data_IF_866547731092
#
_entry.id   IF_866547731092
#
_cell.length_a   1.000
_cell.length_b   1.000
_cell.length_c   1.000
_cell.angle_alpha   90.00
_cell.angle_beta   90.00
_cell.angle_gamma   90.00
#
_symmetry.space_group_name_H-M   'P 1'
#
loop_
_entity.id
_entity.type
_entity.pdbx_description
1 polymer ?
#
# COMPACT_ATOMS: atom_id res chain seq x y z
N UNK A 1 51.36 70.54 48.70
CA UNK A 1 50.31 71.02 47.76
C UNK A 1 50.47 70.25 46.38
N UNK A 2 49.26 69.05 45.69
CA UNK A 2 48.77 68.87 44.23
C UNK A 2 49.03 67.52 44.19
N UNK A 3 48.25 66.79 44.22
CA UNK A 3 47.15 66.30 43.44
C UNK A 3 48.12 65.42 42.19
N UNK A 4 47.80 63.57 42.55
CA UNK A 4 47.91 62.93 41.58
C UNK A 4 46.48 62.08 41.43
N UNK A 5 45.75 62.40 40.98
CA UNK A 5 44.36 62.13 40.30
C UNK A 5 44.75 60.36 39.55
N UNK A 6 44.03 59.39 39.83
CA UNK A 6 43.35 58.42 39.37
C UNK A 6 42.81 58.86 38.40
N UNK A 7 42.45 58.45 37.31
CA UNK A 7 41.30 58.23 36.39
C UNK A 7 41.13 56.87 35.68
N UNK A 8 39.80 56.46 35.91
CA UNK A 8 39.29 55.39 35.51
C UNK A 8 38.47 55.43 34.06
N UNK A 9 38.84 54.54 33.51
CA UNK A 9 38.61 54.33 31.87
C UNK A 9 37.55 53.78 31.89
N UNK A 10 36.04 54.63 31.52
CA UNK A 10 34.87 53.26 31.16
C UNK A 10 34.37 53.41 30.22
N UNK A 11 35.09 51.65 29.53
CA UNK A 11 34.63 51.68 28.10
C UNK A 11 33.20 50.74 28.02
N UNK A 12 32.07 51.71 26.81
CA UNK A 12 31.07 51.48 26.50
C UNK A 12 31.11 50.56 25.61
N UNK A 13 30.38 49.43 26.47
CA UNK A 13 30.03 48.09 25.37
C UNK A 13 28.49 48.59 24.29
N UNK A 14 28.87 48.52 23.16
CA UNK A 14 27.56 48.81 21.99
C UNK A 14 27.12 47.18 22.47
N UNK A 15 25.71 47.17 22.49
CA UNK A 15 24.95 45.81 22.11
C UNK A 15 24.42 46.03 20.80
N UNK A 16 24.96 45.46 19.74
CA UNK A 16 24.62 45.31 18.68
C UNK A 16 23.44 43.95 18.69
N UNK A 17 22.25 44.28 18.36
CA UNK A 17 20.87 43.59 18.49
C UNK A 17 20.45 42.73 17.22
N UNK A 18 20.89 41.63 17.43
CA UNK A 18 20.44 40.45 16.09
C UNK A 18 18.79 40.55 16.26
N UNK A 19 18.43 40.92 14.98
CA UNK A 19 16.88 40.87 14.46
C UNK A 19 16.30 39.41 14.43
N UNK A 20 15.80 38.99 15.27
CA UNK A 20 14.98 37.25 14.65
C UNK A 20 14.34 37.57 14.24
N UNK A 21 14.08 37.01 13.01
CA UNK A 21 13.04 37.29 12.44
C UNK A 21 12.17 36.05 12.93
N UNK A 22 10.98 35.91 13.50
CA UNK A 22 10.52 34.94 13.58
C UNK A 22 8.98 35.02 12.96
N UNK A 23 9.60 34.13 11.81
CA UNK A 23 8.75 33.34 11.00
C UNK A 23 7.62 32.32 12.22
N UNK A 24 6.32 33.17 12.45
CA UNK A 24 5.41 32.42 13.15
C UNK A 24 4.89 31.24 12.31
N UNK A 25 5.78 30.04 12.77
CA UNK A 25 4.75 28.77 12.76
C UNK A 25 3.55 28.90 13.17
N UNK A 26 2.51 28.60 12.90
CA UNK A 26 1.46 28.82 13.49
C UNK A 26 1.40 27.27 14.33
N UNK A 27 1.26 27.73 15.60
CA UNK A 27 0.81 26.52 16.62
C UNK A 27 0.40 25.07 16.14
N UNK A 28 1.60 24.16 16.11
CA UNK A 28 1.04 22.68 15.88
C UNK A 28 -0.13 22.38 17.38
N UNK A 29 -1.06 22.48 16.75
CA UNK A 29 -1.84 21.31 17.59
C UNK A 29 -1.66 20.02 17.24
N UNK A 30 -0.16 19.90 18.47
CA UNK A 30 0.10 18.30 18.72
C UNK A 30 -1.00 17.63 18.79
N UNK A 31 -2.01 17.16 17.71
CA UNK A 31 -3.19 16.11 18.08
C UNK A 31 -2.08 14.96 18.07
N UNK A 32 -2.43 14.22 19.76
CA UNK A 32 -1.29 12.96 19.88
C UNK A 32 -2.30 11.87 18.84
N UNK A 33 -1.17 11.54 18.09
CA UNK A 33 -1.94 10.50 16.94
C UNK A 33 -1.99 9.37 17.96
N UNK A 34 -3.31 8.79 17.90
CA UNK A 34 -3.95 7.47 18.29
C UNK A 34 -3.14 6.05 17.44
N UNK A 35 -2.76 5.78 18.58
CA UNK A 35 -1.92 4.22 18.11
C UNK A 35 -2.51 2.98 18.56
N UNK A 36 -3.98 2.96 19.76
CA UNK A 36 -3.99 1.84 20.27
C UNK A 36 -4.53 0.78 20.04
N UNK A 37 -5.33 0.95 18.88
CA UNK A 37 -5.13 0.07 18.02
C UNK A 37 -4.23 -0.83 17.17
N UNK A 38 -3.24 0.19 17.18
CA UNK A 38 -2.28 -0.40 16.11
C UNK A 38 -1.84 -1.85 16.28
N UNK A 39 -1.51 -2.92 15.38
CA UNK A 39 -1.62 -4.01 15.83
C UNK A 39 -0.83 -4.59 13.97
N UNK A 40 -0.20 -5.32 14.00
CA UNK A 40 0.85 -6.14 12.78
C UNK A 40 0.75 -7.04 12.66
N UNK A 41 0.48 -8.10 13.78
CA UNK A 41 0.02 -9.62 13.86
C UNK A 41 -1.59 -9.74 13.06
N UNK A 42 -1.51 -10.67 12.06
CA UNK A 42 -2.49 -11.21 11.90
C UNK A 42 -3.02 -12.64 13.23
N UNK A 43 -4.10 -12.66 12.96
CA UNK A 43 -4.61 -14.01 13.54
C UNK A 43 -3.81 -15.03 12.43
N UNK A 44 -3.23 -16.06 13.11
CA UNK A 44 -2.12 -17.20 12.46
C UNK A 44 -3.51 -17.53 11.87
N UNK A 45 -3.12 -17.84 9.94
CA UNK A 45 -4.40 -18.73 9.24
C UNK A 45 -4.45 -19.58 9.28
N UNK A 46 -4.79 -20.51 10.49
CA UNK A 46 -5.50 -22.36 10.56
C UNK A 46 -6.43 -21.67 10.79
N UNK A 47 -7.24 -20.38 10.42
CA UNK A 47 -9.09 -21.12 9.93
C UNK A 47 -9.50 -20.44 8.91
N UNK A 48 -8.89 -19.08 8.00
CA UNK A 48 -9.68 -18.97 6.74
C UNK A 48 -8.80 -20.26 5.18
N UNK A 49 -7.40 -21.09 5.28
CA UNK A 49 -6.72 -21.36 4.28
C UNK A 49 -7.73 -22.80 4.11
N UNK A 50 -8.73 -23.07 4.80
CA UNK A 50 -9.42 -24.60 4.96
C UNK A 50 -10.59 -24.60 3.77
N UNK A 51 -9.86 -24.79 2.38
CA UNK A 51 -10.48 -25.68 1.51
C UNK A 51 -10.97 -24.89 0.18
N UNK A 52 -10.70 -23.26 -0.18
CA UNK A 52 -11.19 -22.63 -1.47
C UNK A 52 -9.66 -23.24 -2.39
N UNK A 53 -9.27 -24.30 -2.95
CA UNK A 53 -8.69 -24.63 -4.11
C UNK A 53 -8.65 -24.01 -5.17
N UNK A 54 -9.80 -23.00 -5.21
CA UNK A 54 -10.11 -22.27 -6.50
C UNK A 54 -9.51 -20.22 -6.11
N UNK A 55 -9.84 -20.17 -4.87
CA UNK A 55 -9.99 -18.70 -4.34
C UNK A 55 -8.79 -17.94 -4.47
N UNK A 56 -8.59 -16.52 -4.68
CA UNK A 56 -7.44 -16.01 -4.50
C UNK A 56 -6.40 -16.28 -3.26
N UNK A 57 -5.64 -16.46 -3.85
CA UNK A 57 -4.40 -16.98 -2.55
C UNK A 57 -2.89 -15.54 -2.62
N UNK A 58 -3.34 -14.76 -1.95
CA UNK A 58 -2.20 -13.99 -1.66
C UNK A 58 -1.43 -14.51 -0.04
N UNK A 59 -0.12 -14.47 -0.08
CA UNK A 59 1.01 -14.65 1.00
C UNK A 59 1.39 -13.49 1.91
N UNK A 60 0.69 -12.33 1.91
CA UNK A 60 1.68 -10.98 2.18
C UNK A 60 1.54 -11.09 3.72
N UNK A 61 0.64 -11.33 4.04
CA UNK A 61 0.33 -11.51 5.80
C UNK A 61 1.10 -12.31 5.98
N UNK A 62 1.45 -13.62 5.46
CA UNK A 62 1.91 -15.06 6.26
C UNK A 62 3.72 -14.38 6.05
N UNK A 63 4.03 -13.62 5.15
CA UNK A 63 5.54 -13.59 4.85
C UNK A 63 6.07 -12.25 5.83
N UNK A 64 4.36 -11.49 5.94
CA UNK A 64 4.80 -10.43 7.18
C UNK A 64 5.26 -10.78 8.61
N UNK A 65 3.99 -11.97 8.85
CA UNK A 65 4.21 -12.76 10.05
C UNK A 65 5.51 -13.47 10.19
N UNK A 66 6.13 -14.58 9.35
CA UNK A 66 7.59 -14.77 9.47
C UNK A 66 8.38 -14.09 9.93
N UNK A 67 8.62 -12.34 8.54
CA UNK A 67 9.24 -11.38 9.20
C UNK A 67 9.56 -10.92 10.54
N UNK A 68 8.63 -10.73 11.04
CA UNK A 68 8.27 -10.64 12.45
C UNK A 68 9.18 -11.44 13.30
N UNK A 69 8.59 -12.68 13.08
CA UNK A 69 9.42 -13.88 13.78
C UNK A 69 11.02 -13.37 13.74
N UNK A 70 11.37 -13.51 12.82
CA UNK A 70 12.91 -13.20 11.86
C UNK A 70 13.62 -12.29 12.72
N UNK A 71 12.57 -11.01 12.58
CA UNK A 71 13.44 -9.46 12.89
C UNK A 71 12.22 -8.69 13.79
N UNK A 72 12.56 -8.87 15.01
CA UNK A 72 11.46 -7.97 15.89
C UNK A 72 11.64 -6.49 15.93
N UNK A 73 12.79 -6.29 15.40
CA UNK A 73 12.86 -4.86 15.23
C UNK A 73 11.91 -3.98 13.41
N UNK A 74 11.25 -5.28 13.00
CA UNK A 74 10.11 -5.10 11.63
C UNK A 74 9.25 -4.23 12.72
N UNK A 75 8.55 -4.63 13.78
CA UNK A 75 7.79 -4.24 14.20
C UNK A 75 7.40 -2.86 14.96
N UNK A 76 8.57 -2.16 15.53
CA UNK A 76 9.13 -0.61 15.34
C UNK A 76 8.70 0.09 14.19
N UNK A 77 9.63 -0.40 13.42
CA UNK A 77 9.48 -0.35 12.10
C UNK A 77 8.05 0.16 11.18
N UNK A 78 7.45 -0.51 11.22
CA UNK A 78 5.79 -0.74 11.10
C UNK A 78 5.41 0.33 11.87
N UNK A 79 5.09 0.20 13.05
CA UNK A 79 4.61 1.10 13.76
C UNK A 79 5.35 2.48 13.54
N UNK A 80 6.43 2.67 13.08
CA UNK A 80 6.94 4.42 12.91
C UNK A 80 6.29 4.98 11.32
N UNK A 81 6.08 3.53 10.32
CA UNK A 81 5.65 3.90 8.82
C UNK A 81 3.60 4.34 9.47
N UNK A 82 3.24 3.21 10.58
CA UNK A 82 1.78 3.75 10.78
C UNK A 82 1.53 4.99 11.23
N UNK A 83 2.39 5.73 12.22
CA UNK A 83 2.68 6.62 12.85
C UNK A 83 2.85 7.50 11.94
N UNK A 84 3.50 8.15 11.28
CA UNK A 84 3.95 8.94 9.80
C UNK A 84 2.69 8.93 9.40
N UNK A 85 2.39 7.57 9.03
CA UNK A 85 1.15 7.79 7.86
C UNK A 85 -0.35 8.67 8.23
N UNK A 86 -0.52 8.11 9.85
CA UNK A 86 -1.79 8.68 10.49
C UNK A 86 -1.00 10.14 11.28
N UNK A 87 -0.17 10.57 11.57
CA UNK A 87 0.30 12.23 10.95
C UNK A 87 -0.14 13.24 9.82
N UNK A 88 0.48 12.35 8.84
CA UNK A 88 0.83 12.67 7.69
C UNK A 88 -1.24 13.12 7.10
N UNK A 89 -2.12 12.06 7.71
CA UNK A 89 -3.13 12.28 7.20
C UNK A 89 -4.02 13.06 8.09
N UNK A 90 -3.97 13.16 8.90
CA UNK A 90 -4.51 14.22 10.36
C UNK A 90 -3.92 15.57 10.53
N UNK A 91 -2.35 16.12 9.53
CA UNK A 91 -2.05 17.23 9.50
C UNK A 91 -2.55 17.81 8.35
N UNK A 92 -3.14 17.23 7.55
CA UNK A 92 -3.84 17.44 6.04
C UNK A 92 -5.51 17.98 5.83
N UNK A 93 -6.29 17.86 7.40
CA UNK A 93 -6.93 17.79 7.40
C UNK A 93 -8.04 16.56 8.00
N UNK A 94 -8.96 16.74 8.82
CA UNK A 94 -9.98 15.15 9.15
C UNK A 94 -10.83 14.78 7.76
N UNK A 95 -10.44 13.40 6.79
CA UNK A 95 -11.94 13.43 6.19
C UNK A 95 -12.54 13.82 6.07
N UNK A 96 -13.06 14.46 5.17
CA UNK A 96 -14.23 15.33 5.40
C UNK A 96 -15.39 13.98 4.86
N UNK A 97 -16.51 14.33 5.56
CA UNK A 97 -17.80 13.47 4.66
C UNK A 97 -18.73 14.48 4.02
N UNK A 98 -18.43 14.12 2.11
CA UNK A 98 -19.81 14.81 1.73
C UNK A 98 -21.18 15.15 2.77
N UNK A 99 -21.38 16.60 2.96
CA UNK A 99 -22.85 16.40 3.34
C UNK A 99 -22.94 16.47 4.84
N UNK A 100 -22.35 17.13 5.48
CA UNK A 100 -22.75 17.27 7.16
C UNK A 100 -23.75 18.37 7.37
N UNK A 101 -25.17 18.00 6.51
CA UNK A 101 -26.12 18.81 6.88
C UNK A 101 -27.33 17.75 6.63
N UNK A 102 -27.05 16.87 7.57
CA UNK A 102 -28.43 16.68 8.49
C UNK A 102 -29.03 15.80 7.82
N UNK A 103 -29.39 14.26 8.10
CA UNK A 103 -30.30 13.32 8.69
C UNK A 103 -29.63 11.86 9.03
N UNK A 104 -30.37 11.59 10.10
CA UNK A 104 -29.69 10.44 10.58
C UNK A 104 -30.27 9.20 9.93
N UNK A 105 -29.40 8.31 9.03
CA UNK A 105 -29.89 7.14 8.40
C UNK A 105 -28.83 5.69 8.91
N UNK A 106 -29.42 5.32 9.68
CA UNK A 106 -29.04 3.56 10.39
C UNK A 106 -28.66 2.83 9.16
N UNK A 107 -27.31 1.98 8.83
CA UNK A 107 -27.46 0.89 8.66
C UNK A 107 -26.57 0.23 7.21
N UNK A 108 -26.04 1.96 6.70
CA UNK A 108 -24.84 1.27 5.73
C UNK A 108 -22.95 1.90 6.37
N UNK A 109 -22.31 0.46 6.65
CA UNK A 109 -20.99 1.49 7.31
C UNK A 109 -20.08 1.87 6.27
N UNK A 110 -20.86 2.97 4.89
CA UNK A 110 -20.26 3.72 4.08
C UNK A 110 -19.91 4.87 4.94
N UNK A 111 -18.71 5.33 4.52
CA UNK A 111 -18.08 6.15 5.22
C UNK A 111 -17.67 6.97 4.24
N UNK A 112 -17.90 8.07 3.26
CA UNK A 112 -16.43 9.07 2.56
C UNK A 112 -15.91 9.24 3.26
N UNK A 113 -14.57 9.40 2.66
CA UNK A 113 -13.11 9.95 2.71
C UNK A 113 -12.79 10.89 1.53
N UNK A 114 -12.51 12.39 1.79
CA UNK A 114 -11.95 13.33 0.74
C UNK A 114 -10.90 13.04 0.57
N UNK A 115 -9.96 12.75 -0.69
CA UNK A 115 -8.70 13.01 -1.17
C UNK A 115 -7.94 14.01 -0.32
N UNK A 116 -6.81 13.66 0.20
CA UNK A 116 -5.89 14.79 0.52
C UNK A 116 -5.36 15.12 -0.45
N UNK A 117 -4.59 16.35 -0.50
CA UNK A 117 -3.79 17.14 -1.26
C UNK A 117 -2.44 17.53 -0.29
N UNK A 118 -2.01 15.97 -1.03
CA UNK A 118 -0.31 15.87 -0.60
C UNK A 118 0.35 16.84 -1.30
N UNK A 119 0.11 17.48 -2.84
CA UNK A 119 1.51 18.27 -3.34
C UNK A 119 2.07 17.72 -4.02
N UNK A 120 2.52 16.27 -3.75
CA UNK A 120 3.13 15.41 -5.15
C UNK A 120 2.61 15.32 -6.01
N UNK A 121 1.58 15.69 -6.76
CA UNK A 121 0.82 15.63 -8.41
C UNK A 121 0.98 13.82 -8.36
N UNK A 122 1.21 13.54 -9.90
CA UNK A 122 0.96 11.88 -10.20
C UNK A 122 2.52 11.63 -9.66
N UNK A 123 2.65 10.95 -9.14
CA UNK A 123 3.96 10.08 -8.53
C UNK A 123 3.90 8.63 -9.34
N UNK A 124 4.93 8.78 -10.31
CA UNK A 124 5.58 7.86 -11.07
C UNK A 124 6.24 6.80 -10.88
N UNK A 125 6.01 5.64 -10.23
CA UNK A 125 7.07 4.52 -10.29
C UNK A 125 7.81 3.89 -11.30
N UNK A 126 9.08 3.85 -11.27
CA UNK A 126 10.21 2.98 -12.09
C UNK A 126 9.79 1.38 -11.71
N UNK A 127 9.33 0.59 -12.93
CA UNK A 127 9.47 -0.89 -12.82
C UNK A 127 10.65 -1.78 -13.33
N UNK A 128 11.33 -2.67 -12.30
CA UNK A 128 12.15 -3.59 -12.75
C UNK A 128 11.26 -4.66 -12.93
N UNK A 129 10.81 -5.58 -14.06
CA UNK A 129 10.57 -6.89 -14.02
C UNK A 129 11.39 -8.22 -14.43
N UNK A 130 11.59 -8.65 -13.77
CA UNK A 130 12.80 -10.29 -13.07
C UNK A 130 11.72 -11.78 -13.52
N UNK A 131 12.06 -12.06 -14.82
CA UNK A 131 11.07 -13.51 -15.46
C UNK A 131 12.14 -14.60 -14.81
N UNK A 132 11.54 -15.03 -13.89
CA UNK A 132 12.93 -15.86 -13.43
C UNK A 132 11.51 -17.64 -14.02
N UNK A 133 12.26 -18.52 -14.85
CA UNK A 133 11.51 -19.38 -15.37
C UNK A 133 12.45 -20.52 -15.84
N UNK A 134 11.51 -21.79 -15.39
CA UNK A 134 12.40 -23.56 -15.55
C UNK A 134 11.80 -23.48 -17.01
N UNK A 135 10.37 -23.46 -17.44
CA UNK A 135 10.05 -23.68 -18.78
C UNK A 135 9.76 -22.56 -20.01
N UNK A 136 9.28 -22.95 -20.97
CA UNK A 136 8.88 -21.50 -22.33
C UNK A 136 7.55 -21.32 -21.78
N UNK A 137 6.76 -21.88 -20.84
CA UNK A 137 5.67 -20.86 -20.68
C UNK A 137 6.01 -19.92 -19.38
N UNK A 138 6.56 -20.36 -18.71
CA UNK A 138 7.04 -19.35 -17.46
C UNK A 138 8.17 -18.05 -18.17
N UNK A 139 8.49 -18.29 -19.15
CA UNK A 139 9.46 -17.33 -19.68
C UNK A 139 8.31 -16.36 -20.77
N UNK A 140 7.45 -15.66 -19.92
CA UNK A 140 6.55 -14.50 -20.17
C UNK A 140 6.73 -13.74 -21.25
N UNK A 141 6.02 -13.22 -22.59
CA UNK A 141 6.48 -12.37 -23.06
C UNK A 141 6.38 -10.50 -22.58
N UNK A 142 7.07 -10.06 -23.31
CA UNK A 142 7.47 -8.53 -23.09
C UNK A 142 5.94 -8.07 -23.09
N UNK A 143 5.07 -8.38 -24.15
CA UNK A 143 3.51 -8.51 -24.63
C UNK A 143 2.68 -8.33 -23.14
N UNK A 144 2.97 -9.75 -22.66
CA UNK A 144 2.29 -10.05 -21.18
C UNK A 144 2.35 -8.98 -20.25
N UNK A 145 3.99 -8.74 -20.13
CA UNK A 145 5.04 -7.74 -19.26
C UNK A 145 3.77 -6.25 -19.64
N UNK A 146 3.96 -5.85 -20.80
CA UNK A 146 3.39 -4.72 -20.85
C UNK A 146 1.67 -4.65 -20.43
N UNK A 147 1.06 -5.58 -21.06
CA UNK A 147 0.08 -5.44 -20.36
C UNK A 147 -0.64 -5.32 -18.91
N UNK A 148 0.50 -5.44 -18.58
CA UNK A 148 0.64 -5.76 -16.75
C UNK A 148 0.71 -4.57 -16.23
N UNK A 149 1.71 -3.34 -16.84
CA UNK A 149 1.96 -2.23 -16.52
C UNK A 149 0.75 -1.54 -16.79
N UNK A 150 0.11 -1.57 -17.82
CA UNK A 150 -0.82 -1.08 -18.36
C UNK A 150 -1.91 -1.27 -17.51
N UNK A 151 -2.47 -2.09 -17.37
CA UNK A 151 -3.61 -2.45 -15.99
C UNK A 151 -2.99 -1.48 -14.73
N UNK A 152 -1.78 -1.93 -13.98
CA UNK A 152 -1.32 -1.02 -12.91
C UNK A 152 -1.83 0.34 -13.06
N UNK A 153 -1.77 0.99 -14.29
CA UNK A 153 -1.82 2.29 -14.46
C UNK A 153 -3.66 2.34 -14.42
N UNK A 154 -3.95 1.76 -15.36
CA UNK A 154 -5.49 1.39 -15.52
C UNK A 154 -6.43 1.95 -14.21
N UNK A 155 -5.72 0.92 -13.21
CA UNK A 155 -6.16 0.09 -11.87
C UNK A 155 -5.56 1.79 -10.33
N UNK A 156 -4.55 2.11 -10.68
CA UNK A 156 -3.98 3.04 -10.10
C UNK A 156 -4.21 4.69 -9.86
N UNK A 157 -5.20 4.64 -11.70
CA UNK A 157 -5.77 6.12 -12.00
C UNK A 157 -6.83 5.86 -12.42
N UNK A 158 -7.39 5.33 -11.76
CA UNK A 158 -9.01 4.93 -12.18
C UNK A 158 -9.47 4.86 -13.69
N UNK A 159 -8.94 4.98 -14.25
CA UNK A 159 -9.21 4.51 -16.12
C UNK A 159 -9.21 2.87 -16.13
N UNK A 160 -9.79 2.08 -15.48
CA UNK A 160 -9.96 1.38 -16.20
C UNK A 160 -11.33 0.70 -16.21
N UNK A 161 -11.75 0.26 -17.41
CA UNK A 161 -12.75 0.82 -18.25
C UNK A 161 -13.94 -0.54 -17.97
N UNK A 162 -13.47 -1.53 -17.14
CA UNK A 162 -14.24 -2.63 -16.57
C UNK A 162 -14.54 -2.43 -15.09
N UNK A 163 -15.37 -1.33 -14.69
CA UNK A 163 -16.41 -1.19 -13.95
C UNK A 163 -17.22 -1.73 -13.49
N UNK A 164 -17.46 -2.84 -13.02
CA UNK A 164 -18.26 -3.89 -12.56
C UNK A 164 -18.64 -3.90 -11.70
N UNK A 165 -19.40 -2.61 -10.43
CA UNK A 165 -20.06 -2.68 -9.14
C UNK A 165 -20.85 -3.25 -9.36
N UNK A 166 -21.05 -4.71 -8.30
CA UNK A 166 -22.53 -5.22 -7.77
C UNK A 166 -23.39 -4.20 -8.33
N UNK A 167 -24.60 -4.54 -8.77
CA UNK A 167 -26.04 -4.36 -9.58
C UNK A 167 -26.32 -3.36 -7.59
N UNK A 168 -26.53 -2.35 -7.41
CA UNK A 168 -27.00 -1.92 -6.23
C UNK A 168 -26.13 -1.55 -4.93
N UNK A 169 -25.12 -1.59 -5.43
CA UNK A 169 -23.43 -1.12 -4.58
C UNK A 169 -23.86 0.05 -4.17
N UNK A 170 -23.27 0.83 -2.87
CA UNK A 170 -23.35 2.55 -2.79
C UNK A 170 -21.64 3.07 -2.94
N UNK A 171 -20.71 1.89 -2.96
CA UNK A 171 -20.01 2.66 -3.16
C UNK A 171 -19.00 3.30 -4.47
N UNK A 172 -19.92 3.69 -5.01
CA UNK A 172 -19.13 4.22 -6.24
C UNK A 172 -18.77 5.84 -6.29
N UNK A 173 -19.26 6.15 -5.03
CA UNK A 173 -18.21 7.56 -4.74
C UNK A 173 -17.25 7.40 -3.92
N UNK A 174 -16.54 6.26 -3.64
CA UNK A 174 -15.42 6.12 -2.59
C UNK A 174 -14.30 5.80 -3.97
N UNK A 175 -14.79 5.51 -5.25
CA UNK A 175 -13.63 4.84 -5.72
C UNK A 175 -13.04 5.94 -6.33
N UNK A 176 -11.42 5.96 -6.03
CA UNK A 176 -10.36 6.99 -6.31
C UNK A 176 -9.63 6.77 -7.72
N UNK A 177 -9.26 7.89 -8.28
CA UNK A 177 -7.93 7.94 -8.59
C UNK A 177 -6.44 8.06 -7.96
N UNK A 178 -5.91 7.28 -7.49
CA UNK A 178 -4.76 7.59 -6.50
C UNK A 178 -3.44 8.52 -6.42
N UNK A 179 -3.34 8.97 -8.22
CA UNK A 179 -1.98 9.68 -8.66
C UNK A 179 -1.28 8.94 -8.81
N UNK A 180 -1.30 7.41 -8.91
CA UNK A 180 0.39 7.12 -9.08
C UNK A 180 -0.07 6.25 -10.20
N UNK A 181 1.30 6.57 -11.20
CA UNK A 181 1.55 5.71 -11.83
C UNK A 181 3.02 4.81 -12.49
N UNK A 182 3.19 3.91 -13.31
CA UNK A 182 4.06 2.87 -13.72
C UNK A 182 4.69 2.67 -14.40
N UNK A 183 6.25 3.08 -14.88
CA UNK A 183 6.99 3.27 -15.89
C UNK A 183 8.17 1.95 -16.00
N UNK A 184 7.74 1.43 -16.96
CA UNK A 184 8.82 -0.09 -16.79
C UNK A 184 10.07 0.42 -17.42
N UNK A 185 11.38 0.39 -16.33
CA UNK A 185 12.64 0.85 -16.44
C UNK A 185 13.16 -0.25 -17.38
N UNK A 186 12.90 -1.13 -16.86
CA UNK A 186 13.43 -2.30 -17.33
C UNK A 186 13.33 -3.99 -17.46
N UNK A 187 13.91 -5.09 -17.83
CA UNK A 187 13.01 -6.16 -18.02
C UNK A 187 14.54 -7.52 -17.78
N UNK A 188 14.44 -8.54 -16.64
CA UNK A 188 15.38 -9.18 -16.46
C UNK A 188 15.37 -10.70 -16.74
N UNK A 189 15.58 -11.23 -17.66
CA UNK A 189 15.32 -12.75 -17.79
C UNK A 189 16.04 -13.82 -17.22
N UNK A 190 15.97 -14.51 -16.28
CA UNK A 190 16.84 -15.82 -16.09
C UNK A 190 16.42 -17.06 -15.77
N UNK A 191 16.91 -18.06 -16.57
CA UNK A 191 16.49 -19.12 -17.16
C UNK A 191 17.39 -19.97 -15.52
N UNK A 192 16.23 -20.94 -14.92
CA UNK A 192 16.49 -21.67 -13.81
C UNK A 192 15.52 -22.92 -13.41
N UNK A 193 16.15 -24.05 -12.97
CA UNK A 193 15.89 -25.23 -13.09
C UNK A 193 14.52 -25.50 -11.98
N UNK A 194 14.67 -24.78 -10.99
CA UNK A 194 13.45 -24.90 -9.79
C UNK A 194 12.11 -24.86 -10.63
N UNK A 195 11.44 -25.62 -9.68
CA UNK A 195 9.77 -25.93 -10.55
C UNK A 195 9.52 -25.09 -9.63
N UNK A 196 9.89 -24.57 -8.17
CA UNK A 196 8.85 -23.71 -7.33
C UNK A 196 9.51 -22.96 -6.59
N UNK A 197 9.78 -21.81 -6.25
CA UNK A 197 10.40 -21.22 -5.20
C UNK A 197 9.94 -20.92 -4.08
N UNK A 198 8.15 -20.97 -4.28
CA UNK A 198 7.62 -20.79 -2.23
C UNK A 198 7.71 -19.11 -1.93
N UNK A 199 7.75 -19.48 -1.22
CA UNK A 199 7.63 -17.55 -0.52
C UNK A 199 8.16 -17.18 0.54
N UNK A 200 9.51 -17.91 0.77
CA UNK A 200 10.36 -17.96 1.29
C UNK A 200 11.43 -16.67 1.14
N UNK A 201 11.31 -15.78 0.06
CA UNK A 201 12.06 -14.93 -0.41
C UNK A 201 13.36 -15.89 -1.62
N UNK A 202 13.22 -17.17 -1.57
CA UNK A 202 14.24 -17.59 -2.01
C UNK A 202 14.13 -17.41 -3.72
N UNK A 203 13.68 -17.08 -4.31
CA UNK A 203 13.52 -16.22 -5.80
C UNK A 203 14.26 -14.46 -5.18
N UNK A 204 14.00 -13.76 -4.78
CA UNK A 204 14.65 -12.72 -4.39
C UNK A 204 16.24 -12.71 -3.38
N UNK A 205 16.48 -13.58 -2.99
CA UNK A 205 17.87 -14.44 -2.58
C UNK A 205 18.79 -14.29 -4.07
N UNK A 206 18.04 -15.47 -4.83
CA UNK A 206 18.93 -15.81 -5.80
C UNK A 206 18.90 -14.58 -7.39
N UNK A 207 17.71 -14.15 -7.05
CA UNK A 207 17.64 -12.44 -7.89
C UNK A 207 17.76 -11.44 -7.16
N UNK A 208 18.63 -10.71 -6.57
CA UNK A 208 18.35 -9.86 -5.72
C UNK A 208 17.81 -8.19 -6.46
N UNK A 209 16.91 -7.93 -5.62
CA UNK A 209 16.39 -6.47 -6.19
C UNK A 209 17.55 -5.40 -6.74
N UNK A 210 16.97 -4.61 -8.00
CA UNK A 210 17.73 -3.68 -8.50
C UNK A 210 16.88 -2.40 -8.02
N UNK A 211 18.04 -1.31 -7.36
CA UNK A 211 17.50 -0.33 -6.67
C UNK A 211 16.20 0.08 -6.42
N UNK A 212 16.20 -0.66 -5.17
CA UNK A 212 14.44 -0.59 -4.39
C UNK A 212 14.54 0.52 -3.79
N UNK A 213 15.46 1.40 -3.41
CA UNK A 213 14.67 3.20 -3.07
C UNK A 213 14.29 3.55 -4.42
N UNK A 214 14.59 3.10 -5.40
CA UNK A 214 13.68 4.28 -6.32
C UNK A 214 12.71 3.34 -7.14
N UNK A 215 13.19 2.02 -7.46
CA UNK A 215 12.75 1.52 -8.28
C UNK A 215 11.79 0.01 -7.47
N UNK A 216 10.09 -0.35 -7.57
CA UNK A 216 9.70 -1.09 -7.48
C UNK A 216 10.29 -2.61 -8.51
N UNK A 217 10.23 -3.23 -7.51
CA UNK A 217 10.81 -4.79 -8.23
C UNK A 217 10.00 -5.64 -8.06
N UNK A 218 9.56 -6.22 -9.26
CA UNK A 218 8.71 -7.53 -9.47
C UNK A 218 9.05 -8.20 -9.47
N UNK A 219 9.28 -9.53 -9.17
CA UNK A 219 9.41 -10.86 -9.61
C UNK A 219 8.24 -11.94 -10.35
N UNK A 220 8.29 -12.35 -11.82
CA UNK A 220 7.41 -13.29 -11.86
C UNK A 220 8.23 -14.75 -12.37
N UNK A 221 8.07 -15.39 -11.01
CA UNK A 221 8.48 -16.57 -10.60
C UNK A 221 7.25 -17.57 -10.48
N UNK A 222 6.95 -19.35 -10.70
CA UNK A 222 6.68 -20.21 -10.10
C UNK A 222 6.34 -19.65 -8.53
N UNK A 223 5.49 -19.59 -7.78
CA UNK A 223 5.63 -19.89 -6.34
C UNK A 223 5.03 -20.72 -5.71
N UNK A 224 4.47 -22.00 -6.69
CA UNK A 224 4.44 -23.23 -6.18
C UNK A 224 2.68 -23.14 -5.18
N UNK A 225 2.13 -24.50 -4.95
CA UNK A 225 0.80 -24.49 -4.01
C UNK A 225 -0.51 -23.79 -4.26
N UNK A 226 -0.65 -23.37 -5.52
CA UNK A 226 -1.43 -22.20 -6.13
C UNK A 226 -1.69 -21.04 -5.23
N UNK A 227 -0.18 -20.53 -5.11
CA UNK A 227 0.11 -19.28 -4.16
C UNK A 227 -0.05 -18.20 -5.66
N UNK A 228 -0.97 -16.67 -5.67
CA UNK A 228 -1.06 -16.19 -6.91
C UNK A 228 0.22 -15.22 -6.57
N UNK A 229 0.53 -14.60 -5.26
CA UNK A 229 1.44 -13.68 -5.24
C UNK A 229 1.94 -13.49 -4.02
N UNK A 230 2.83 -12.47 -3.23
CA UNK A 230 2.84 -11.48 -2.39
C UNK A 230 3.90 -10.65 -2.04
N UNK A 231 3.57 -9.97 -1.35
CA UNK A 231 4.64 -8.58 -1.10
C UNK A 231 5.26 -8.66 -0.38
N UNK A 232 6.09 -6.98 -0.29
CA UNK A 232 6.45 -7.00 1.33
C UNK A 232 6.47 -5.80 1.80
N UNK A 233 6.12 -5.81 2.82
CA UNK A 233 5.56 -4.32 3.45
C UNK A 233 6.33 -2.92 3.41
N UNK A 234 6.35 -1.86 3.59
CA UNK A 234 6.79 -0.96 3.91
C UNK A 234 7.65 -0.95 5.43
N UNK A 235 9.25 -1.22 5.96
CA UNK A 235 9.46 -1.61 6.61
C UNK A 235 10.37 -2.68 6.51
N UNK A 236 10.00 -3.28 5.98
CA UNK A 236 10.79 -4.59 5.27
C UNK A 236 12.54 -4.55 5.42
N UNK A 237 13.03 -4.82 4.86
CA UNK A 237 14.85 -5.53 4.56
C UNK A 237 14.25 -5.05 2.64
N UNK A 238 15.66 -4.39 2.92
CA UNK A 238 15.42 -3.52 1.20
C UNK A 238 16.40 -4.35 0.13
N UNK A 239 16.85 -5.77 0.70
CA UNK A 239 17.32 -6.64 -0.10
C UNK A 239 16.18 -7.46 -0.58
N UNK A 240 15.09 -7.79 0.26
CA UNK A 240 13.88 -8.87 -0.71
C UNK A 240 12.35 -7.05 -0.67
N UNK A 241 12.91 -6.23 -0.52
CA UNK A 241 11.70 -5.09 -1.05
C UNK A 241 11.07 -5.32 -2.32
N UNK A 242 9.22 -5.30 -2.42
CA UNK A 242 8.89 -5.76 -3.55
C UNK A 242 8.29 -6.89 -3.85
N UNK A 243 7.55 -6.99 -5.08
CA UNK A 243 6.46 -8.32 -5.30
C UNK A 243 6.48 -9.35 -5.87
N UNK A 244 6.70 -10.48 -5.81
CA UNK A 244 6.25 -11.50 -6.41
C UNK A 244 5.12 -12.23 -6.64
N UNK A 245 5.35 -12.63 -8.05
CA UNK A 245 3.84 -13.21 -8.81
C UNK A 245 3.88 -14.25 -9.33
N UNK A 246 3.18 -15.11 -9.30
CA UNK A 246 3.38 -16.55 -10.12
C UNK A 246 3.13 -16.29 -11.58
N UNK A 247 3.43 -17.11 -12.59
CA UNK A 247 3.49 -15.89 -14.10
C UNK A 247 2.21 -15.91 -14.81
N UNK A 248 1.43 -17.52 -14.43
CA UNK A 248 0.27 -17.38 -14.51
C UNK A 248 -0.96 -16.30 -14.00
N UNK A 249 -0.49 -15.36 -13.23
CA UNK A 249 -1.52 -14.60 -12.90
C UNK A 249 -0.90 -12.98 -12.93
N UNK A 250 -0.02 -12.89 -13.98
CA UNK A 250 0.68 -11.48 -14.39
C UNK A 250 0.37 -11.43 -15.52
N UNK A 251 -0.19 -9.98 -15.69
CA UNK A 251 -0.90 -9.03 -17.56
C UNK A 251 -1.82 -9.94 -17.72
N UNK A 252 -2.59 -9.68 -18.45
CA UNK A 252 -3.62 -9.81 -19.67
C UNK A 252 -3.87 -10.65 -20.80
N UNK A 253 -2.22 -11.17 -21.19
CA UNK A 253 -2.09 -11.88 -22.63
C UNK A 253 -1.03 -12.68 -22.33
N UNK A 254 -1.05 -14.02 -23.36
CA UNK A 254 -0.47 -14.35 -23.23
C UNK A 254 -0.56 -15.93 -22.35
N UNK A 255 0.33 -16.33 -21.48
CA UNK A 255 0.24 -17.08 -20.39
C UNK A 255 -0.25 -16.89 -19.12
N UNK A 256 -1.34 -16.83 -19.26
CA UNK A 256 -2.76 -15.95 -18.08
C UNK A 256 -3.60 -16.71 -17.65
N UNK A 257 -4.15 -17.56 -16.27
CA UNK A 257 -5.04 -18.54 -16.06
C UNK A 257 -5.90 -17.64 -15.45
N UNK A 258 -7.49 -17.98 -16.01
CA UNK A 258 -8.77 -17.49 -15.35
C UNK A 258 -9.00 -18.40 -13.60
N UNK A 259 -9.43 -17.54 -13.42
CA UNK A 259 -10.30 -16.43 -12.75
C UNK A 259 -9.63 -15.39 -12.58
N UNK A 260 -7.84 -15.28 -12.50
CA UNK A 260 -6.87 -14.62 -11.91
C UNK A 260 -6.11 -13.66 -13.30
N UNK A 261 -7.11 -13.34 -14.68
CA UNK A 261 -6.41 -12.99 -15.54
C UNK A 261 -6.23 -12.06 -16.33
N UNK A 262 -6.73 -10.96 -15.34
CA UNK A 262 -6.92 -9.24 -15.61
C UNK A 262 -6.03 -8.29 -15.09
N UNK A 263 -4.71 -8.72 -14.66
CA UNK A 263 -3.55 -8.43 -13.66
C UNK A 263 -3.80 -8.14 -12.69
N UNK A 264 -4.72 -8.65 -11.96
CA UNK A 264 -5.19 -7.88 -10.83
C UNK A 264 -4.67 -8.45 -9.15
N UNK A 265 -3.93 -9.37 -10.10
CA UNK A 265 -2.85 -10.17 -8.38
C UNK A 265 -1.44 -9.35 -8.66
N UNK A 266 -1.42 -8.15 -9.37
CA UNK A 266 -0.03 -7.09 -9.11
C UNK A 266 -0.85 -6.01 -8.71
N UNK A 267 -2.48 -5.90 -8.83
CA UNK A 267 -2.55 -4.82 -8.43
C UNK A 267 -2.87 -4.68 -7.06
N UNK A 268 -3.10 -6.27 -6.07
CA UNK A 268 -3.49 -6.27 -5.25
C UNK A 268 -2.10 -6.28 -4.42
N UNK A 269 -0.88 -7.42 -4.68
CA UNK A 269 0.09 -7.23 -4.19
C UNK A 269 0.87 -5.55 -4.24
N UNK A 270 0.72 -4.60 -5.11
CA UNK A 270 1.25 -3.57 -4.90
C UNK A 270 0.56 -2.26 -4.31
N UNK A 271 -0.76 -2.82 -3.77
CA UNK A 271 -1.47 -2.21 -2.95
C UNK A 271 -0.90 -2.33 -1.39
N UNK A 272 -0.76 -3.79 -1.16
CA UNK A 272 0.19 -4.00 0.10
C UNK A 272 2.12 -3.67 0.29
N UNK A 273 2.29 -3.69 -1.26
CA UNK A 273 3.78 -2.83 -1.42
C UNK A 273 3.45 -1.27 -0.66
N UNK A 274 2.08 -0.48 -1.25
CA UNK A 274 2.02 0.85 -1.09
C UNK A 274 1.04 0.94 0.61
N UNK A 275 1.09 0.27 1.41
CA UNK A 275 0.91 0.14 2.71
C UNK A 275 -0.37 -0.13 3.12
N UNK A 276 -1.09 -0.99 2.19
CA UNK A 276 -2.56 -1.44 2.43
C UNK A 276 -2.16 -2.95 2.93
N UNK A 277 -3.80 -3.06 3.67
CA UNK A 277 -3.78 -4.27 4.57
C UNK A 277 -5.42 -4.97 3.40
N UNK A 278 -5.00 -6.05 4.07
CA UNK A 278 -6.51 -6.75 3.40
C UNK A 278 -7.84 -6.04 4.02
N UNK A 279 -8.92 -5.65 3.78
CA UNK A 279 -9.90 -5.22 3.74
C UNK A 279 -11.01 -5.39 5.06
N UNK A 280 -10.48 -6.72 5.39
CA UNK A 280 -11.23 -7.62 6.53
C UNK A 280 -10.16 -7.31 7.80
N UNK A 281 -8.62 -6.72 7.46
CA UNK A 281 -7.96 -6.54 8.58
C UNK A 281 -6.85 -7.70 9.01
N UNK A 282 -7.28 -9.17 8.71
CA UNK A 282 -6.79 -9.92 8.77
C UNK A 282 -6.87 -10.94 10.54
N UNK A 283 -8.15 -10.33 11.12
CA UNK A 283 -8.59 -10.40 12.37
C UNK A 283 -10.01 -10.53 12.70
N UNK A 284 -10.95 -10.67 11.62
CA UNK A 284 -12.49 -11.18 12.06
C UNK A 284 -13.10 -9.53 12.34
N UNK A 285 -14.19 -9.09 13.18
CA UNK A 285 -14.78 -7.80 13.19
C UNK A 285 -13.97 -7.09 14.40
N UNK A 286 -12.46 -7.80 14.74
CA UNK A 286 -11.72 -6.83 15.78
C UNK A 286 -10.64 -6.21 15.29
N UNK A 287 -10.00 -6.43 14.24
CA UNK A 287 -8.80 -5.86 13.57
C UNK A 287 -9.92 -4.98 12.20
N UNK A 288 -8.49 -3.83 11.65
CA UNK A 288 -8.88 -3.01 10.64
C UNK A 288 -8.26 -2.92 9.56
N UNK A 289 -8.50 -2.66 8.78
CA UNK A 289 -7.45 -2.71 7.78
C UNK A 289 -6.56 -0.94 8.01
N UNK A 290 -7.66 -0.09 8.73
CA UNK A 290 -6.84 1.18 9.31
C UNK A 290 -7.43 2.40 7.68
N UNK A 291 -8.41 2.32 7.29
CA UNK A 291 -9.18 2.64 6.22
C UNK A 291 -10.46 3.30 6.78
N UNK A 292 -10.78 4.03 6.88
CA UNK A 292 -12.49 4.69 7.13
C UNK A 292 -13.05 4.68 6.21
N UNK A 293 -12.95 4.16 5.40
CA UNK A 293 -13.91 4.18 4.02
C UNK A 293 -14.13 2.79 3.45
N UNK A 294 -13.62 1.73 4.22
CA UNK A 294 -13.42 0.04 3.81
C UNK A 294 -14.14 0.10 5.27
N UNK A 295 -15.68 -0.55 4.63
CA UNK A 295 -16.45 -1.52 6.14
C UNK A 295 -15.68 -2.26 6.72
N UNK A 296 -15.89 -2.32 7.82
CA UNK A 296 -14.93 -3.92 8.76
C UNK A 296 -15.96 -5.00 7.98
N UNK A 297 -14.79 -5.93 7.74
CA UNK A 297 -15.19 -7.71 7.57
C UNK A 297 -14.90 -8.31 8.29
N UNK A 298 -15.31 -9.69 8.26
CA UNK A 298 -14.75 -10.66 9.41
C UNK A 298 -13.95 -11.50 8.55
N UNK A 299 -13.96 -11.49 7.07
CA UNK A 299 -13.05 -12.38 6.54
C UNK A 299 -12.68 -12.18 4.75
N UNK A 300 -12.08 -12.45 4.07
CA UNK A 300 -12.07 -12.18 2.68
C UNK A 300 -13.56 -12.84 2.38
N UNK A 301 -13.46 -11.93 1.10
CA UNK A 301 -14.97 -12.67 -0.05
C UNK A 301 -14.07 -13.23 -1.23
N UNK A 302 -14.35 -14.18 -1.90
CA UNK A 302 -14.06 -15.31 -2.98
C UNK A 302 -15.19 -15.23 -4.38
N UNK A 303 -14.67 -15.25 -5.40
CA UNK A 303 -15.69 -15.82 -6.32
C UNK A 303 -15.93 -14.00 -7.25
N UNK A 304 -17.14 -14.06 -7.65
CA UNK A 304 -17.84 -12.75 -7.95
C UNK A 304 -19.45 -12.72 -7.01
N UNK A 305 -19.40 -12.17 -5.53
CA UNK A 305 -20.12 -12.50 -4.57
C UNK A 305 -21.55 -11.44 -5.18
N UNK A 306 -22.31 -11.33 -5.17
CA UNK A 306 -23.82 -10.89 -5.01
C UNK A 306 -23.67 -9.78 -3.98
N UNK A 307 -24.18 -8.65 -4.19
CA UNK A 307 -24.13 -7.52 -3.58
C UNK A 307 -25.81 -6.94 -2.87
N UNK A 308 -25.99 -7.09 -1.31
CA UNK A 308 -25.04 -7.03 -0.46
C UNK A 308 -24.15 -8.24 -0.02
N UNK A 309 -22.96 -8.12 -0.18
CA UNK A 309 -22.50 -9.42 1.40
C UNK A 309 -22.23 -8.22 2.57
N UNK A 310 -22.77 -9.44 3.79
CA UNK A 310 -22.88 -8.33 4.77
C UNK A 310 -22.26 -9.22 5.90
N UNK A 311 -20.85 -8.53 6.59
CA UNK A 311 -20.14 -8.99 7.43
C UNK A 311 -20.01 -8.11 8.59
N UNK A 312 -19.78 -8.21 10.07
CA UNK A 312 -19.60 -7.53 10.91
C UNK A 312 -20.61 -6.08 11.38
N UNK A 313 -21.85 -6.73 10.54
CA UNK A 313 -22.69 -5.54 10.62
C UNK A 313 -22.75 -4.17 9.87
N UNK A 314 -21.75 -4.31 9.12
CA UNK A 314 -21.32 -3.68 7.66
C UNK A 314 -21.48 -4.13 6.62
N UNK A 315 -21.72 -3.60 5.09
CA UNK A 315 -21.65 -4.27 3.25
C UNK A 315 -20.56 -4.08 3.45
N UNK A 316 -19.66 -5.48 3.13
CA UNK A 316 -18.44 -5.71 2.31
C UNK A 316 -18.33 -5.38 1.27
N UNK A 317 -16.74 -4.49 1.07
CA UNK A 317 -16.55 -3.76 -0.43
C UNK A 317 -15.83 -4.89 -1.31
N UNK A 318 -16.83 -5.55 -1.25
CA UNK A 318 -16.57 -6.75 -2.60
C UNK A 318 -15.14 -6.73 -3.72
N UNK A 319 -15.68 -5.80 -4.10
CA UNK A 319 -15.35 -5.23 -5.26
C UNK A 319 -13.87 -4.01 -5.16
N UNK A 320 -13.33 -4.24 -4.07
CA UNK A 320 -12.19 -3.59 -3.73
C UNK A 320 -11.06 -4.15 -4.30
N UNK A 321 -10.01 -3.71 -4.42
CA UNK A 321 -8.84 -4.60 -5.16
C UNK A 321 -7.91 -5.24 -3.46
N UNK A 322 -8.68 -4.77 -2.46
CA UNK A 322 -7.26 -5.43 -1.28
C UNK A 322 -8.25 -7.06 -0.94
N UNK A 323 -9.55 -6.72 -1.53
CA UNK A 323 -10.54 -8.52 -0.73
C UNK A 323 -9.70 -9.12 -2.22
N UNK A 324 -10.06 -10.85 -2.01
CA UNK A 324 -9.80 -12.03 -2.64
C UNK A 324 -10.89 -12.45 -3.45
N UNK A 325 -11.56 -11.32 -4.49
CA UNK A 325 -12.73 -11.79 -5.18
C UNK A 325 -12.09 -12.09 -6.54
N UNK A 326 -12.34 -12.63 -7.62
CA UNK A 326 -11.89 -12.74 -8.67
C UNK A 326 -11.59 -11.65 -9.43
N UNK A 327 -10.49 -11.45 -10.11
CA UNK A 327 -9.63 -10.30 -11.08
C UNK A 327 -10.76 -9.80 -11.89
N UNK A 328 -12.22 -9.78 -12.38
CA UNK A 328 -13.12 -9.45 -12.99
C UNK A 328 -14.06 -9.22 -12.36
N UNK A 329 -13.98 -8.66 -10.62
CA UNK A 329 -15.28 -8.73 -9.31
C UNK A 329 -14.66 -7.72 -8.49
N UNK A 330 -13.33 -7.37 -8.80
CA UNK A 330 -12.38 -5.97 -8.67
C UNK A 330 -12.25 -4.84 -9.22
N UNK A 331 -12.67 -3.51 -8.81
CA UNK A 331 -12.73 -2.31 -9.57
C UNK A 331 -11.78 -1.08 -9.07
N UNK A 332 -11.87 -1.44 -7.66
CA UNK A 332 -11.10 -0.24 -6.87
C UNK A 332 -10.15 -0.14 -5.69
N UNK A 333 -9.80 1.03 -5.36
CA UNK A 333 -9.59 1.42 -4.62
C UNK A 333 -10.31 2.55 -4.03
N UNK A 334 -10.05 3.20 -2.66
CA UNK A 334 -10.82 3.69 -1.89
C UNK A 334 -9.76 5.55 -1.82
N UNK A 335 -10.66 6.24 -1.43
CA UNK A 335 -10.39 7.64 -1.49
C UNK A 335 -9.39 7.71 -0.12
N UNK A 336 -9.77 6.85 1.12
CA UNK A 336 -9.19 6.12 2.27
C UNK A 336 -7.46 5.49 1.69
N UNK A 337 -7.90 5.01 1.13
CA UNK A 337 -7.05 3.82 0.59
C UNK A 337 -5.33 4.68 -0.02
N UNK A 338 -6.24 5.62 -0.71
CA UNK A 338 -5.00 6.36 -1.84
C UNK A 338 -4.47 7.51 -0.61
N UNK A 339 -5.19 7.84 0.50
CA UNK A 339 -4.44 8.74 1.64
C UNK A 339 -3.28 8.34 2.25
N UNK A 340 -3.74 6.81 2.61
CA UNK A 340 -2.43 6.17 2.92
C UNK A 340 -1.21 5.70 1.81
N UNK A 341 -1.91 5.19 1.03
CA UNK A 341 -0.84 4.74 -0.20
C UNK A 341 0.23 6.16 -0.60
N UNK A 342 -0.27 7.33 -0.56
CA UNK A 342 0.21 8.36 -0.54
C UNK A 342 1.28 9.62 0.86
N UNK A 343 0.52 8.94 1.41
CA UNK A 343 1.47 8.85 2.91
C UNK A 343 2.92 8.57 2.97
N UNK A 344 3.05 7.17 2.56
CA UNK A 344 4.39 7.08 2.81
C UNK A 344 5.65 7.40 1.24
N UNK A 345 4.83 8.28 0.72
CA UNK A 345 5.96 9.10 -0.45
C UNK A 345 6.28 10.34 0.52
N UNK A 346 5.78 10.70 1.74
CA UNK A 346 6.13 12.13 2.55
C UNK A 346 7.45 11.95 2.85
N UNK A 347 7.74 13.11 3.25
CA UNK A 347 9.66 13.49 3.30
C UNK A 347 9.86 12.48 4.35
N UNK A 348 10.89 11.39 4.33
CA UNK A 348 11.46 11.02 5.69
C UNK A 348 10.67 9.02 5.72
N UNK A 349 9.46 9.24 4.49
CA UNK A 349 8.81 8.23 4.89
C UNK A 349 9.65 7.33 4.06
N UNK A 350 8.79 5.51 3.97
CA UNK A 350 9.63 4.39 3.76
C UNK A 350 9.90 4.48 1.83
N UNK A 351 9.33 5.37 1.52
CA UNK A 351 8.79 5.48 -0.18
C UNK A 351 9.14 6.60 -0.74
N UNK A 352 10.10 8.00 0.04
CA UNK A 352 9.67 9.48 0.18
C UNK A 352 10.72 9.63 -1.25
N UNK A 353 11.58 8.43 -1.72
CA UNK A 353 12.64 8.62 -2.96
C UNK A 353 11.80 8.67 -4.10
N UNK A 354 10.54 8.29 -4.22
CA UNK A 354 9.32 7.97 -6.09
C UNK A 354 8.78 9.16 -5.31
N UNK A 355 8.92 10.76 -4.50
CA UNK A 355 7.88 11.56 -4.55
C UNK A 355 9.13 12.66 -5.82
N UNK A 356 8.72 13.00 -6.75
CA UNK A 356 9.34 14.47 -7.56
C UNK A 356 10.18 14.11 -8.07
N UNK A 357 9.93 12.66 -9.02
CA UNK A 357 10.86 12.01 -10.27
C UNK A 357 10.00 12.24 -11.52
#
# INVERSE_FOLDING_TARGET
MKKVFLSLLVATSIFIGCQENSTDMPNETQTKIDMSDFIVHTDEPETFAKNDKNGKNCYSMQVLNRQLKENPGLYKKMYNVEYATRKFIAAKGKPVKPGDGGSGGSGSGDVDVAPINDGFGIVTIPVYVHVVYSNSNQNISDAQINSQIAVLNADFRKTNSDLNLPSGSTFANDATDSEIEFTLAGTFRNANSNASWGTNNAVKSAYPPVTPNTHLNIWIAEIGGGILGYAQFPGGNSATDGVVISPQYFGTTGFVAAPFNKGRTATHEVGHYLNLRHIWGDGRCRQDDFVLDTPSSDGPNYGCPSFPTVNCKTTDMTMNYMDYTDDACMYMFTDGQRNRMRAIFASGGPRAAFAGN
#
